data_IF_882193867197
#
_entry.id   IF_882193867197
#
_cell.length_a   1.000
_cell.length_b   1.000
_cell.length_c   1.000
_cell.angle_alpha   90.00
_cell.angle_beta   90.00
_cell.angle_gamma   90.00
#
_symmetry.space_group_name_H-M   'P 1'
#
loop_
_entity.id
_entity.type
_entity.pdbx_description
1 polymer ?
#
# COMPACT_ATOMS: atom_id res chain seq x y z
N UNK A 1 17.59 -61.30 -21.54
CA UNK A 1 17.45 -59.30 -20.88
C UNK A 1 15.96 -59.48 -20.47
N UNK A 2 15.85 -59.58 -19.04
CA UNK A 2 14.92 -60.02 -17.84
C UNK A 2 13.33 -59.22 -18.13
N UNK A 3 12.25 -59.65 -18.21
CA UNK A 3 11.01 -58.61 -17.85
C UNK A 3 11.38 -57.99 -16.74
N UNK A 4 11.94 -58.01 -15.65
CA UNK A 4 12.42 -57.02 -14.66
C UNK A 4 13.36 -55.83 -14.95
N UNK A 5 13.90 -55.83 -15.81
CA UNK A 5 14.54 -54.51 -16.38
C UNK A 5 14.24 -53.32 -16.55
N UNK A 6 13.19 -54.12 -17.80
CA UNK A 6 12.21 -53.09 -18.36
C UNK A 6 10.89 -52.51 -17.53
N UNK A 7 10.79 -53.49 -16.78
CA UNK A 7 9.23 -53.11 -15.69
C UNK A 7 10.62 -52.19 -14.73
N UNK A 8 11.84 -51.65 -14.59
CA UNK A 8 12.39 -51.01 -13.94
C UNK A 8 12.79 -49.48 -14.10
N UNK A 9 12.75 -49.63 -15.58
CA UNK A 9 13.15 -48.19 -15.97
C UNK A 9 12.00 -47.53 -16.59
N UNK A 10 10.52 -48.26 -17.05
CA UNK A 10 9.64 -47.53 -17.05
C UNK A 10 8.53 -47.36 -15.83
N UNK A 11 8.69 -47.70 -14.43
CA UNK A 11 8.47 -46.67 -13.46
C UNK A 11 9.58 -46.28 -13.30
N UNK A 12 11.38 -45.38 -13.25
CA UNK A 12 12.02 -44.57 -12.99
C UNK A 12 11.51 -43.57 -14.31
N UNK A 13 11.36 -43.83 -14.85
CA UNK A 13 10.27 -42.68 -16.37
C UNK A 13 9.40 -42.38 -16.01
N UNK A 14 8.49 -43.03 -15.31
CA UNK A 14 7.05 -42.02 -14.75
C UNK A 14 7.34 -41.37 -13.42
N UNK A 15 8.28 -41.97 -12.56
CA UNK A 15 9.14 -41.08 -11.33
C UNK A 15 9.62 -39.82 -11.58
N UNK A 16 10.50 -40.22 -12.70
CA UNK A 16 11.24 -38.63 -13.28
C UNK A 16 10.43 -37.13 -13.45
N UNK A 17 8.83 -38.04 -14.32
CA UNK A 17 7.73 -37.66 -15.24
C UNK A 17 7.35 -36.74 -14.43
N UNK A 18 6.14 -37.47 -12.93
CA UNK A 18 6.00 -37.30 -11.97
C UNK A 18 6.67 -35.52 -11.56
N UNK A 19 7.81 -36.09 -11.03
CA UNK A 19 8.92 -34.82 -10.02
C UNK A 19 9.15 -33.51 -11.51
N UNK A 20 9.13 -34.14 -12.56
CA UNK A 20 9.15 -32.79 -13.56
C UNK A 20 7.76 -31.58 -13.39
N UNK A 21 6.47 -32.80 -13.30
CA UNK A 21 5.32 -31.86 -13.05
C UNK A 21 5.31 -31.09 -11.47
N UNK A 22 5.43 -31.72 -10.74
CA UNK A 22 5.70 -31.20 -9.33
C UNK A 22 6.57 -29.83 -9.17
N UNK A 23 7.69 -30.28 -9.70
CA UNK A 23 8.51 -28.96 -9.78
C UNK A 23 8.02 -27.81 -11.18
N UNK A 24 7.33 -28.12 -12.10
CA UNK A 24 6.49 -27.16 -12.62
C UNK A 24 5.72 -26.66 -11.82
N UNK A 25 4.77 -27.07 -11.20
CA UNK A 25 3.67 -26.44 -10.41
C UNK A 25 4.51 -25.59 -9.40
N UNK A 26 4.76 -25.86 -8.70
CA UNK A 26 5.73 -25.23 -7.61
C UNK A 26 6.56 -23.90 -7.81
N UNK A 27 7.17 -24.01 -9.26
CA UNK A 27 7.64 -23.12 -9.90
C UNK A 27 6.75 -21.75 -10.35
N UNK A 28 5.16 -22.55 -10.63
CA UNK A 28 4.30 -21.36 -11.20
C UNK A 28 3.61 -20.67 -9.92
N UNK A 29 3.16 -21.39 -8.57
CA UNK A 29 2.57 -20.99 -7.06
C UNK A 29 3.63 -19.87 -6.95
N UNK A 30 4.71 -20.47 -7.04
CA UNK A 30 5.86 -19.49 -5.84
C UNK A 30 6.27 -18.04 -7.02
N UNK A 31 6.12 -18.35 -8.45
CA UNK A 31 6.00 -17.19 -9.07
C UNK A 31 4.50 -16.24 -9.24
N UNK A 32 3.54 -17.08 -8.84
CA UNK A 32 2.01 -16.31 -8.73
C UNK A 32 2.09 -15.71 -7.32
N UNK A 33 2.86 -16.36 -6.00
CA UNK A 33 2.63 -15.62 -4.66
C UNK A 33 3.29 -14.39 -5.02
N UNK A 34 4.76 -14.53 -5.82
CA UNK A 34 5.53 -13.33 -5.57
C UNK A 34 4.79 -12.22 -6.21
N UNK A 35 4.30 -12.10 -7.32
CA UNK A 35 3.61 -11.61 -8.16
C UNK A 35 2.26 -10.62 -7.24
N UNK A 36 2.04 -11.25 -6.63
CA UNK A 36 0.56 -10.81 -5.40
C UNK A 36 1.52 -10.04 -4.65
N UNK A 37 2.75 -10.58 -4.11
CA UNK A 37 3.25 -9.88 -2.78
C UNK A 37 3.77 -8.40 -3.23
N UNK A 38 4.75 -8.61 -4.33
CA UNK A 38 4.59 -7.41 -5.40
C UNK A 38 3.54 -6.20 -5.48
N UNK A 39 2.51 -6.51 -6.17
CA UNK A 39 0.91 -5.86 -5.96
C UNK A 39 0.73 -5.33 -5.15
N UNK A 40 0.53 -5.84 -3.50
CA UNK A 40 0.23 -5.83 -2.47
C UNK A 40 1.11 -4.90 -1.81
N UNK A 41 2.63 -4.17 -2.36
CA UNK A 41 3.50 -3.73 -1.62
C UNK A 41 3.19 -1.95 -2.74
N UNK A 42 3.23 -2.28 -4.24
CA UNK A 42 3.07 -1.43 -5.14
C UNK A 42 1.80 -0.88 -4.68
N UNK A 43 1.00 -1.37 -4.25
CA UNK A 43 -0.70 -0.47 -3.82
C UNK A 43 -0.73 -0.22 -2.74
N UNK A 44 0.44 -0.67 -1.72
CA UNK A 44 0.28 0.05 -0.81
C UNK A 44 0.81 1.50 -0.58
N UNK A 45 2.31 1.40 -1.45
CA UNK A 45 3.11 2.50 -1.63
C UNK A 45 2.39 3.72 -2.32
N UNK A 46 1.34 3.04 -3.30
CA UNK A 46 0.29 4.15 -4.20
C UNK A 46 -0.18 5.13 -2.80
N UNK A 47 -1.10 4.05 -2.02
CA UNK A 47 -1.83 4.60 -1.24
C UNK A 47 -1.23 5.63 0.08
N UNK A 48 -0.01 5.16 0.40
CA UNK A 48 0.77 5.88 1.22
C UNK A 48 1.38 7.33 0.56
N UNK A 49 1.74 7.12 -0.79
CA UNK A 49 1.52 8.58 -1.81
C UNK A 49 0.69 9.51 -1.50
N UNK A 50 -0.70 8.28 -1.87
CA UNK A 50 -2.33 9.26 -2.27
C UNK A 50 -2.38 10.25 -0.32
N UNK A 51 -2.24 9.42 0.43
CA UNK A 51 -2.58 9.85 1.73
C UNK A 51 -1.81 11.19 1.56
N UNK A 52 -0.38 11.55 1.64
CA UNK A 52 0.48 12.25 1.80
C UNK A 52 0.29 13.69 1.01
N UNK A 53 -0.12 13.44 -0.65
CA UNK A 53 -0.11 14.10 -1.51
C UNK A 53 -1.75 14.71 -1.11
N UNK A 54 -2.99 14.11 -0.76
CA UNK A 54 -3.76 14.72 -0.32
C UNK A 54 -3.34 15.25 1.17
N UNK A 55 -2.97 15.20 2.08
CA UNK A 55 -2.60 15.87 3.03
C UNK A 55 -2.13 17.72 2.77
N UNK A 56 -0.91 16.86 2.14
CA UNK A 56 -0.11 18.81 1.50
C UNK A 56 -1.16 19.77 1.14
N UNK A 57 -2.03 18.78 0.11
CA UNK A 57 -2.95 19.65 -1.09
C UNK A 57 -4.00 20.22 -0.15
N UNK A 58 -4.89 19.52 1.30
CA UNK A 58 -5.31 19.93 2.43
C UNK A 58 -4.44 21.45 2.70
N UNK A 59 -3.54 21.17 3.40
CA UNK A 59 -2.20 22.27 3.97
C UNK A 59 -2.48 23.45 2.71
N UNK A 60 -2.07 23.37 1.65
CA UNK A 60 -2.10 24.79 1.18
C UNK A 60 -3.50 25.25 0.61
N UNK A 61 -4.44 24.14 0.54
CA UNK A 61 -5.67 25.11 0.32
C UNK A 61 -6.22 25.99 1.82
N UNK A 62 -5.77 25.29 2.80
CA UNK A 62 -6.48 25.96 3.75
C UNK A 62 -5.05 27.17 4.23
N UNK A 63 -3.75 27.29 3.78
CA UNK A 63 -3.39 28.69 3.88
C UNK A 63 -3.91 29.60 3.03
N UNK A 64 -3.80 29.06 1.94
CA UNK A 64 -4.74 29.64 0.64
C UNK A 64 -5.96 30.52 1.37
N UNK A 65 -6.88 29.96 1.57
CA UNK A 65 -7.91 30.07 2.15
C UNK A 65 -8.21 31.09 3.30
N UNK A 66 -6.83 31.25 4.45
CA UNK A 66 -6.87 32.11 5.36
C UNK A 66 -6.10 33.75 4.69
N UNK A 67 -5.17 33.13 4.03
CA UNK A 67 -4.51 34.44 2.79
C UNK A 67 -5.92 35.16 2.64
N UNK A 68 -6.83 34.81 1.65
CA UNK A 68 -7.99 35.17 1.03
C UNK A 68 -8.69 35.73 2.19
N UNK A 69 -9.37 34.92 3.20
CA UNK A 69 -10.26 35.78 3.97
C UNK A 69 -9.33 36.83 4.88
N UNK A 70 -7.86 37.09 5.16
CA UNK A 70 -7.49 38.44 5.71
C UNK A 70 -7.55 39.30 4.06
N UNK A 71 -7.29 39.26 3.22
CA UNK A 71 -7.37 39.92 2.07
C UNK A 71 -9.21 40.57 2.37
N UNK A 72 -9.96 39.58 2.12
CA UNK A 72 -11.16 39.68 2.26
C UNK A 72 -11.61 41.03 3.43
N UNK A 73 -11.19 40.81 4.79
CA UNK A 73 -11.59 41.57 6.09
C UNK A 73 -10.64 43.11 5.87
N UNK A 74 -9.34 42.91 5.32
CA UNK A 74 -8.62 44.25 4.92
C UNK A 74 -9.54 45.10 4.04
N UNK A 75 -9.59 44.52 3.02
CA UNK A 75 -10.94 44.92 1.91
C UNK A 75 -12.11 45.48 2.64
N UNK A 76 -13.41 44.78 3.37
CA UNK A 76 -14.03 45.47 4.19
C UNK A 76 -13.51 46.75 4.69
N UNK A 77 -12.77 46.15 5.35
CA UNK A 77 -12.31 47.72 6.72
C UNK A 77 -12.18 48.91 5.52
N UNK A 78 -11.21 48.58 4.48
CA UNK A 78 -11.20 49.69 3.89
C UNK A 78 -12.23 50.75 3.18
N UNK A 79 -13.65 49.39 2.87
CA UNK A 79 -14.67 49.95 2.17
C UNK A 79 -16.06 50.29 3.70
N UNK A 80 -15.48 50.08 4.30
CA UNK A 80 -16.46 50.26 5.70
C UNK A 80 -17.80 49.07 5.69
N UNK A 81 -17.48 47.83 5.36
CA UNK A 81 -18.43 46.80 4.84
C UNK A 81 -18.39 46.14 5.69
N UNK A 82 -19.73 46.29 6.96
CA UNK A 82 -19.92 45.05 8.22
C UNK A 82 -20.62 43.99 8.31
N UNK A 83 -20.72 43.53 6.31
CA UNK A 83 -21.18 42.11 6.59
C UNK A 83 -20.52 41.12 6.59
N UNK A 84 -20.77 39.86 7.10
CA UNK A 84 -19.98 38.98 7.21
C UNK A 84 -20.26 37.88 6.25
N UNK A 85 -20.78 37.79 4.98
CA UNK A 85 -20.68 36.96 4.00
C UNK A 85 -19.53 36.08 3.74
N UNK A 86 -20.14 34.33 3.76
CA UNK A 86 -19.34 33.87 3.75
C UNK A 86 -19.28 33.79 1.88
N UNK A 87 -17.48 33.71 1.05
CA UNK A 87 -17.07 34.13 -0.19
C UNK A 87 -17.60 32.88 -0.27
N UNK A 88 -18.31 32.81 -1.85
CA UNK A 88 -18.19 31.24 -2.40
C UNK A 88 -17.31 30.61 -2.91
N UNK A 89 -16.07 30.85 -2.89
CA UNK A 89 -14.80 30.03 -2.90
C UNK A 89 -14.72 29.71 -1.84
N UNK A 90 -14.79 30.52 -0.87
CA UNK A 90 -13.97 29.86 0.74
C UNK A 90 -14.87 28.64 0.96
N UNK A 91 -16.35 28.23 0.49
CA UNK A 91 -16.88 27.51 0.81
C UNK A 91 -16.69 26.37 -0.04
N UNK A 92 -16.65 26.29 -1.54
CA UNK A 92 -15.77 25.53 -2.38
C UNK A 92 -14.82 24.75 -1.75
N UNK A 93 -13.90 25.39 -1.10
CA UNK A 93 -12.51 25.51 -0.31
C UNK A 93 -12.82 24.56 0.24
N UNK A 94 -13.57 24.71 1.44
CA UNK A 94 -14.41 23.70 2.15
C UNK A 94 -14.64 22.90 2.00
N UNK A 95 -15.81 22.37 0.83
CA UNK A 95 -16.14 21.00 0.32
C UNK A 95 -14.96 20.55 -0.24
N UNK A 96 -14.09 21.05 -0.67
CA UNK A 96 -12.69 20.72 -1.27
C UNK A 96 -12.02 19.86 -0.28
N UNK A 97 -12.00 20.11 0.79
CA UNK A 97 -11.24 19.75 2.01
C UNK A 97 -11.79 19.05 2.66
N UNK A 98 -13.24 18.77 2.33
CA UNK A 98 -14.02 17.48 3.12
C UNK A 98 -13.95 16.43 2.19
N UNK A 99 -14.08 16.37 1.04
CA UNK A 99 -13.84 15.36 0.05
C UNK A 99 -12.00 14.77 0.15
N UNK A 100 -10.90 15.70 0.43
CA UNK A 100 -10.12 15.56 0.74
C UNK A 100 -10.01 14.82 2.19
N UNK A 101 -10.36 15.07 3.18
CA UNK A 101 -10.56 14.30 4.23
C UNK A 101 -11.23 12.53 3.95
N UNK A 102 -12.30 12.06 3.19
CA UNK A 102 -13.16 11.47 3.20
C UNK A 102 -12.14 10.45 2.18
N UNK A 103 -11.31 11.48 1.22
CA UNK A 103 -10.28 10.24 0.25
C UNK A 103 -9.15 10.15 1.24
N UNK A 104 -8.22 10.43 2.07
CA UNK A 104 -7.46 10.01 3.13
C UNK A 104 -8.13 8.80 3.96
N UNK A 105 -9.39 9.22 4.60
CA UNK A 105 -9.99 8.02 5.14
C UNK A 105 -9.90 6.94 4.72
N UNK A 106 -10.58 6.92 3.71
CA UNK A 106 -10.71 5.56 2.59
C UNK A 106 -9.26 4.78 2.42
N UNK A 107 -8.29 5.54 1.76
CA UNK A 107 -7.22 5.21 1.85
C UNK A 107 -6.51 4.79 3.03
N UNK A 108 -6.79 5.38 4.04
CA UNK A 108 -6.40 5.01 5.75
C UNK A 108 -6.82 3.38 6.15
N UNK A 109 -8.04 2.91 5.86
CA UNK A 109 -9.06 1.83 5.84
C UNK A 109 -8.34 0.78 5.15
N UNK A 110 -8.16 1.33 3.74
CA UNK A 110 -7.69 0.09 2.54
C UNK A 110 -6.48 -0.50 3.15
N UNK A 111 -5.62 0.67 3.53
CA UNK A 111 -4.19 0.31 4.38
C UNK A 111 -4.42 -0.67 5.51
N UNK A 112 -5.34 -0.31 6.37
CA UNK A 112 -5.47 -0.99 7.45
C UNK A 112 -5.97 -2.46 7.17
N UNK A 113 -6.79 -3.04 6.42
CA UNK A 113 -7.49 -3.92 5.46
C UNK A 113 -6.12 -4.99 5.15
N UNK A 114 -5.03 -4.37 3.91
CA UNK A 114 -4.33 -4.92 3.64
C UNK A 114 -2.99 -5.03 4.58
N UNK A 115 -2.89 -4.66 5.59
CA UNK A 115 -2.11 -5.04 6.91
C UNK A 115 -1.46 -6.26 6.95
N UNK A 116 -2.01 -7.23 7.08
CA UNK A 116 -1.78 -8.45 7.15
C UNK A 116 -0.99 -9.51 6.26
N UNK A 117 -1.66 -9.21 4.75
CA UNK A 117 -1.10 -9.28 3.48
C UNK A 117 -0.15 -8.21 3.30
N UNK A 118 0.45 -7.10 3.39
CA UNK A 118 1.80 -6.81 3.76
C UNK A 118 2.72 -6.88 4.34
N UNK A 119 2.36 -7.66 5.71
CA UNK A 119 3.55 -8.08 6.30
C UNK A 119 3.75 -9.39 6.32
N UNK A 120 2.97 -9.89 5.56
CA UNK A 120 3.20 -11.80 4.48
C UNK A 120 4.09 -11.25 3.63
N UNK A 121 3.86 -10.28 2.35
CA UNK A 121 4.36 -9.99 1.24
C UNK A 121 5.99 -9.38 1.77
N UNK A 122 5.78 -8.61 3.10
CA UNK A 122 7.33 -8.08 3.35
C UNK A 122 8.26 -9.33 3.85
N UNK A 123 7.75 -10.19 4.90
CA UNK A 123 8.43 -11.39 5.11
C UNK A 123 8.99 -11.82 4.15
N UNK A 124 8.38 -12.56 3.27
CA UNK A 124 8.53 -13.08 1.85
C UNK A 124 9.75 -12.15 0.63
N UNK A 125 9.64 -10.89 1.14
CA UNK A 125 10.67 -10.03 0.43
C UNK A 125 12.23 -9.95 0.95
N UNK A 126 11.87 -10.11 2.31
CA UNK A 126 13.25 -10.15 3.31
C UNK A 126 13.69 -11.48 3.07
N UNK A 127 12.75 -12.82 3.00
CA UNK A 127 13.77 -13.96 3.00
C UNK A 127 14.27 -14.09 1.77
N UNK A 128 13.79 -13.80 0.76
CA UNK A 128 14.84 -13.66 -0.80
C UNK A 128 15.78 -12.72 -0.89
N UNK A 129 15.70 -11.72 -0.08
CA UNK A 129 16.99 -10.48 -0.03
C UNK A 129 17.79 -11.17 1.16
N UNK A 130 18.03 -10.42 2.30
CA UNK A 130 18.88 -10.07 2.90
C UNK A 130 18.52 -11.00 4.17
N UNK A 131 17.55 -11.48 4.40
CA UNK A 131 16.89 -12.88 5.35
C UNK A 131 16.78 -14.02 5.23
N UNK A 132 17.82 -14.40 3.91
CA UNK A 132 18.22 -15.46 3.91
C UNK A 132 19.20 -16.79 4.80
N UNK A 133 18.83 -17.52 5.57
CA UNK A 133 18.70 -18.51 6.54
C UNK A 133 18.21 -18.20 7.95
N UNK A 134 17.62 -16.38 8.08
CA UNK A 134 16.67 -16.02 9.66
C UNK A 134 15.36 -17.34 9.23
N UNK A 135 14.77 -17.23 10.83
CA UNK A 135 13.72 -18.00 11.56
C UNK A 135 12.75 -17.17 10.60
N UNK A 136 11.49 -18.01 10.12
CA UNK A 136 10.30 -17.44 10.44
C UNK A 136 9.71 -16.32 10.94
N UNK A 137 9.66 -16.50 12.65
CA UNK A 137 9.61 -15.69 13.30
C UNK A 137 10.22 -14.54 13.56
N UNK A 138 11.85 -14.49 13.34
CA UNK A 138 12.65 -13.20 12.77
C UNK A 138 12.10 -12.35 12.03
N UNK A 139 11.64 -12.80 10.43
CA UNK A 139 11.60 -12.27 9.34
C UNK A 139 9.97 -11.76 9.54
N UNK A 140 9.14 -12.53 10.11
CA UNK A 140 7.38 -11.77 10.52
C UNK A 140 7.78 -10.94 11.62
N UNK A 141 8.61 -10.82 12.33
CA UNK A 141 8.71 -10.04 13.19
C UNK A 141 9.14 -8.44 12.60
N UNK A 142 10.55 -8.43 12.07
CA UNK A 142 10.66 -7.82 11.24
C UNK A 142 9.77 -6.91 9.90
N UNK A 143 9.64 -7.39 8.99
CA UNK A 143 8.43 -7.38 8.38
C UNK A 143 6.79 -6.41 8.90
N UNK A 144 6.57 -6.99 10.44
CA UNK A 144 5.79 -6.47 11.30
C UNK A 144 6.38 -4.79 11.52
N UNK A 145 7.32 -4.36 12.32
CA UNK A 145 7.90 -3.55 12.06
C UNK A 145 8.12 -2.90 11.16
N UNK A 146 8.71 -3.07 9.95
CA UNK A 146 8.49 -2.22 8.62
C UNK A 146 7.29 -1.87 8.18
N UNK A 147 6.27 -3.11 8.32
CA UNK A 147 4.38 -2.39 8.23
C UNK A 147 4.08 -1.06 9.01
N UNK A 148 4.26 -1.83 10.58
CA UNK A 148 4.30 -0.53 11.08
C UNK A 148 4.67 0.87 10.95
N UNK A 149 5.68 0.98 10.88
CA UNK A 149 6.42 1.87 10.08
C UNK A 149 5.56 2.51 9.30
N UNK A 150 5.16 1.73 8.66
CA UNK A 150 4.73 2.28 7.23
C UNK A 150 3.15 2.78 7.42
N UNK A 151 2.18 2.12 8.48
CA UNK A 151 1.22 2.87 9.14
C UNK A 151 1.19 4.00 10.03
N UNK A 152 2.40 4.26 10.88
CA UNK A 152 2.69 5.61 11.59
C UNK A 152 2.96 6.25 10.90
N UNK A 153 3.50 6.48 9.81
CA UNK A 153 4.19 7.44 8.08
C UNK A 153 2.36 7.83 7.86
N UNK A 154 1.34 7.17 8.20
CA UNK A 154 -0.46 7.33 8.00
C UNK A 154 -1.05 8.36 8.76
N UNK A 155 -0.78 8.05 9.88
CA UNK A 155 -1.24 8.35 11.38
C UNK A 155 -1.02 9.57 11.23
N UNK A 156 -0.09 10.34 11.52
CA UNK A 156 0.29 11.65 11.11
C UNK A 156 0.13 12.58 10.31
#
# INVERSE_FOLDING_TARGET
MSLETEQSELRRSREAQERAVESRESKEKEVSEDVKAAATMERADFLVKEVKGSKQQIQNIMLHMQQVLQAITALRQQLQIQTDDATNSVEQDKERVEKLKEKIAAHKDELLKMKDELITAQAEQIREGEGAGMSDEKLRERAQEMVERIMEGIKN
#
